data_IF_061456539148
#
_entry.id   IF_061456539148
#
_cell.length_a   1.000
_cell.length_b   1.000
_cell.length_c   1.000
_cell.angle_alpha   90.00
_cell.angle_beta   90.00
_cell.angle_gamma   90.00
#
_symmetry.space_group_name_H-M   'P 1'
#
loop_
_entity.id
_entity.type
_entity.pdbx_description
1 polymer ?
#
# COMPACT_ATOMS: atom_id res chain seq x y z
N UNK A 1 -4.21 10.22 5.13
CA UNK A 1 -3.57 9.34 4.54
C UNK A 1 -2.19 9.55 5.27
N UNK A 2 -1.52 10.95 5.32
CA UNK A 2 -0.11 11.32 5.90
C UNK A 2 0.16 10.89 7.23
N UNK A 3 -1.02 11.34 8.09
CA UNK A 3 -0.65 10.98 9.55
C UNK A 3 -0.72 9.63 10.17
N UNK A 4 -1.60 8.86 9.25
CA UNK A 4 -1.81 7.44 9.42
C UNK A 4 -0.71 6.70 8.94
N UNK A 5 0.28 7.18 8.03
CA UNK A 5 1.26 6.45 7.39
C UNK A 5 2.70 6.96 8.37
N UNK A 6 2.72 8.00 8.99
CA UNK A 6 3.56 8.74 9.30
C UNK A 6 3.36 8.18 11.36
N UNK A 7 2.01 7.37 11.79
CA UNK A 7 1.65 6.51 12.52
C UNK A 7 2.42 5.33 12.35
N UNK A 8 2.37 4.57 11.66
CA UNK A 8 2.80 3.07 11.24
C UNK A 8 4.12 2.93 10.72
N UNK A 9 4.80 4.18 10.79
CA UNK A 9 6.35 4.39 10.60
C UNK A 9 6.87 3.10 9.60
N UNK A 10 6.56 2.65 8.52
CA UNK A 10 7.38 1.94 7.61
C UNK A 10 8.75 2.28 7.15
N UNK A 11 9.55 1.05 7.46
CA UNK A 11 10.93 1.13 7.24
C UNK A 11 11.14 0.85 6.33
N UNK A 12 10.36 0.66 5.16
CA UNK A 12 10.71 0.44 4.00
C UNK A 12 9.56 0.84 3.01
N UNK A 13 10.01 0.18 1.72
CA UNK A 13 8.85 0.55 0.37
C UNK A 13 7.88 -0.60 0.78
N UNK A 14 8.44 -1.23 1.04
CA UNK A 14 7.39 -2.71 1.00
C UNK A 14 6.46 -2.76 2.49
N UNK A 15 6.63 -2.59 3.31
CA UNK A 15 5.73 -2.04 4.66
C UNK A 15 5.32 -0.48 4.13
N UNK A 16 5.71 0.60 3.27
CA UNK A 16 4.76 1.75 2.84
C UNK A 16 3.69 0.90 1.88
N UNK A 17 3.78 -0.09 1.08
CA UNK A 17 2.81 -0.37 0.41
C UNK A 17 1.98 -1.31 0.92
N UNK A 18 2.34 -2.24 2.11
CA UNK A 18 1.26 -2.48 2.81
C UNK A 18 0.07 -1.81 3.58
N UNK A 19 1.18 -0.18 4.12
CA UNK A 19 0.51 0.45 4.50
C UNK A 19 -0.51 1.73 3.93
N UNK A 20 -0.52 1.24 2.73
CA UNK A 20 -0.68 2.57 1.57
C UNK A 20 -2.29 1.03 1.33
N UNK A 21 -2.61 0.04 0.88
CA UNK A 21 -3.58 -1.45 0.87
C UNK A 21 -3.91 -0.81 1.67
N UNK A 22 -3.34 -1.24 3.25
CA UNK A 22 -4.61 -1.10 4.76
C UNK A 22 -5.02 0.03 4.79
N UNK A 23 -4.53 1.38 4.51
CA UNK A 23 -5.33 2.81 4.65
C UNK A 23 -6.50 2.34 3.47
N UNK A 24 -6.44 2.38 1.92
CA UNK A 24 -7.52 1.99 1.23
C UNK A 24 -8.79 1.15 1.59
N UNK A 25 -8.48 0.33 2.47
CA UNK A 25 -9.44 -0.89 2.63
C UNK A 25 -9.76 -0.82 3.94
N UNK A 26 -9.48 -0.28 4.57
CA UNK A 26 -10.20 -0.03 6.24
C UNK A 26 -10.50 1.62 6.94
N UNK A 27 -9.45 2.45 6.32
CA UNK A 27 -9.38 4.01 6.54
C UNK A 27 -9.82 4.55 6.20
N UNK A 28 -9.56 4.57 4.24
CA UNK A 28 -9.88 5.91 3.26
C UNK A 28 -11.60 5.72 3.79
N UNK A 29 -12.06 7.42 3.53
CA UNK A 29 -13.04 7.54 3.73
C UNK A 29 -14.35 6.66 2.05
N UNK A 30 -15.68 6.26 2.59
CA UNK A 30 -16.29 5.46 1.51
C UNK A 30 -16.28 5.66 0.15
N UNK A 31 -16.28 6.96 -0.38
CA UNK A 31 -15.70 7.41 -1.58
C UNK A 31 -14.67 7.61 -2.27
N UNK A 32 -12.89 6.59 -2.03
CA UNK A 32 -11.83 6.58 -2.05
C UNK A 32 -11.74 5.22 -1.36
N UNK A 33 -12.24 4.50 -0.84
CA UNK A 33 -11.80 3.16 -0.36
C UNK A 33 -11.98 1.99 -1.24
N UNK A 34 -10.98 1.84 -1.39
CA UNK A 34 -10.41 0.17 -1.89
C UNK A 34 -9.98 -0.76 -1.69
N UNK A 35 -11.17 -2.33 -2.47
CA UNK A 35 -10.66 -3.26 -2.11
C UNK A 35 -8.92 -3.78 -2.45
N UNK A 36 -8.38 -3.40 -3.75
CA UNK A 36 -7.05 -3.57 -4.03
C UNK A 36 -6.33 -2.23 -4.77
N UNK A 37 -5.43 -1.80 -4.64
CA UNK A 37 -4.17 -0.98 -5.11
C UNK A 37 -3.24 -1.45 -6.09
N UNK A 38 -3.18 -0.41 -6.66
CA UNK A 38 -2.09 -0.70 -8.52
C UNK A 38 -1.07 0.46 -7.94
N UNK A 39 -0.19 0.50 -8.86
CA UNK A 39 1.02 1.27 -8.96
C UNK A 39 0.57 2.79 -8.77
N UNK A 40 -0.50 2.75 -9.55
CA UNK A 40 -0.70 4.36 -9.69
C UNK A 40 -1.37 4.81 -8.25
N UNK A 41 -1.93 3.90 -7.33
CA UNK A 41 -2.47 4.26 -5.78
C UNK A 41 -1.08 4.67 -5.07
N UNK A 42 -0.06 3.37 -5.49
CA UNK A 42 0.98 3.32 -4.48
C UNK A 42 1.34 4.74 -4.89
N UNK A 43 1.93 5.61 -6.05
CA UNK A 43 2.73 6.44 -6.38
C UNK A 43 1.21 7.58 -5.11
N UNK A 44 0.27 7.47 -5.93
CA UNK A 44 -0.89 8.52 -5.45
C UNK A 44 -0.39 8.38 -3.54
N UNK A 45 -0.34 7.31 -3.22
CA UNK A 45 -0.09 7.15 -1.70
C UNK A 45 1.38 8.16 -1.23
N UNK A 46 2.27 7.77 -1.83
CA UNK A 46 3.43 8.59 -1.39
C UNK A 46 3.20 10.26 -1.76
N UNK A 47 2.48 10.50 -2.59
CA UNK A 47 2.39 11.78 -2.55
C UNK A 47 1.13 12.52 -1.57
N UNK A 48 0.62 11.75 -1.26
CA UNK A 48 -0.40 11.84 0.14
C UNK A 48 0.24 11.95 1.02
N UNK A 49 1.70 10.91 1.11
CA UNK A 49 2.37 10.86 2.28
C UNK A 49 3.73 11.55 2.27
N UNK A 50 3.71 12.44 1.67
CA UNK A 50 4.47 13.43 1.60
C UNK A 50 5.98 12.33 1.19
N UNK A 51 6.34 11.41 0.77
CA UNK A 51 7.01 10.57 0.36
C UNK A 51 7.84 10.98 -0.78
N UNK A 52 9.26 10.81 -1.68
CA UNK A 52 9.32 10.77 -2.13
C UNK A 52 8.51 9.28 -4.03
N UNK A 53 8.88 9.48 -4.54
CA UNK A 53 7.69 8.74 -5.78
C UNK A 53 8.95 7.60 -5.72
N UNK A 54 8.22 6.24 -5.83
CA UNK A 54 9.06 5.31 -5.86
C UNK A 54 9.67 5.12 -7.39
N UNK A 55 10.93 4.62 -7.31
CA UNK A 55 11.11 4.42 -8.85
C UNK A 55 10.20 3.40 -9.43
N UNK A 56 10.39 2.39 -9.02
CA UNK A 56 9.26 1.12 -9.47
C UNK A 56 8.13 0.48 -8.70
N UNK A 57 7.11 1.36 -8.33
CA UNK A 57 6.06 0.89 -7.53
C UNK A 57 5.42 -0.20 -7.69
N UNK A 58 5.44 -0.61 -9.08
CA UNK A 58 5.11 -1.96 -9.51
C UNK A 58 5.97 -3.15 -8.67
N UNK A 59 7.28 -3.23 -9.16
CA UNK A 59 7.95 -4.36 -7.98
C UNK A 59 8.08 -3.93 -6.65
N UNK A 60 7.76 -2.71 -5.99
CA UNK A 60 7.63 -2.28 -4.44
C UNK A 60 5.96 -3.56 -4.22
N UNK A 61 4.91 -3.32 -5.35
CA UNK A 61 3.51 -4.18 -4.56
C UNK A 61 4.45 -6.07 -4.81
N UNK A 62 5.12 -6.04 -5.77
CA UNK A 62 5.28 -7.34 -5.83
C UNK A 62 6.05 -8.24 -5.32
N UNK A 63 7.44 -7.34 -4.49
CA UNK A 63 7.97 -7.47 -3.33
C UNK A 63 6.95 -7.44 -2.11
N UNK A 64 6.26 -6.58 -1.82
CA UNK A 64 5.53 -7.31 -0.59
C UNK A 64 4.54 -7.71 -0.78
N UNK A 65 4.15 -8.81 -2.06
CA UNK A 65 3.47 -9.58 -1.96
C UNK A 65 4.25 -10.76 -1.61
N UNK A 66 5.52 -11.06 -2.18
CA UNK A 66 6.36 -12.43 -1.87
C UNK A 66 7.00 -12.10 -0.11
N UNK A 67 6.25 -11.30 0.61
CA UNK A 67 6.29 -11.09 1.73
C UNK A 67 5.40 -11.58 2.69
N UNK A 68 4.88 -12.01 1.82
CA UNK A 68 3.45 -12.30 2.37
C UNK A 68 2.54 -10.82 2.81
N UNK A 69 3.24 -9.81 2.67
CA UNK A 69 2.33 -8.40 3.30
C UNK A 69 0.90 -7.97 2.39
N UNK A 70 0.83 -8.78 0.94
CA UNK A 70 -0.16 -8.23 -0.14
C UNK A 70 -0.56 -9.92 -0.60
N UNK A 71 -1.61 -9.72 -0.49
CA UNK A 71 -1.88 -11.21 -2.09
C UNK A 71 -2.63 -10.24 -3.24
N UNK A 72 -2.29 -10.96 -4.12
CA UNK A 72 -2.14 -10.50 -5.63
C UNK A 72 -3.50 -10.53 -6.23
N UNK A 73 -4.10 -10.00 -7.03
CA UNK A 73 -5.46 -10.00 -6.98
C UNK A 73 -5.24 -10.16 -8.59
N UNK A 74 -6.19 -9.36 -9.65
CA UNK A 74 -6.24 -9.56 -11.15
C UNK A 74 -5.16 -9.34 -11.16
N UNK A 75 -4.47 -8.86 -12.86
CA UNK A 75 -3.33 -8.60 -13.18
C UNK A 75 -2.89 -7.28 -12.68
N UNK A 76 -2.08 -6.60 -12.11
CA UNK A 76 -1.18 -5.56 -11.72
C UNK A 76 -2.06 -5.35 -10.15
N UNK A 77 -3.10 -5.51 -9.83
CA UNK A 77 -3.89 -4.98 -8.51
C UNK A 77 -3.33 -5.58 -6.98
N UNK A 78 -3.09 -5.78 -6.35
CA UNK A 78 -2.96 -6.05 -4.66
C UNK A 78 -4.08 -5.56 -3.59
N UNK A 79 -4.26 -6.46 -3.27
CA UNK A 79 -4.66 -6.43 -1.66
C UNK A 79 -4.07 -6.57 -0.13
N UNK A 80 -4.38 -6.18 0.31
CA UNK A 80 -3.78 -6.15 2.03
C UNK A 80 -3.97 -7.43 2.08
N UNK A 81 -3.14 -8.50 2.84
CA UNK A 81 -3.35 -9.63 3.45
C UNK A 81 -2.68 -9.76 5.26
N UNK A 82 -4.28 -9.26 5.65
CA UNK A 82 -4.43 -9.38 7.12
C UNK A 82 -3.79 -10.45 7.89
N UNK A 83 -2.92 -11.23 7.16
CA UNK A 83 -2.00 -12.04 7.72
C UNK A 83 -0.39 -11.66 8.39
N UNK A 84 -0.14 -11.06 7.43
CA UNK A 84 1.20 -10.29 7.98
C UNK A 84 1.64 -9.13 8.88
N UNK A 85 0.13 -9.07 9.53
CA UNK A 85 0.36 -7.55 10.45
C UNK A 85 0.58 -8.31 11.55
N UNK A 86 0.74 -9.70 12.18
CA UNK A 86 1.51 -10.55 13.48
C UNK A 86 2.39 -10.38 13.87
#
# INVERSE_FOLDING_TARGET
>A
MKTFVQGKNPRNDVQFAATVAYFHRFVAPADTRKTEINKDDLQEGCRLAGRARLKNPYQTLFNAHNLGLLDKGESGLFAINSVGEN
#
